data_IF_956999312501
#
_entry.id   IF_956999312501
#
_cell.length_a   1.000
_cell.length_b   1.000
_cell.length_c   1.000
_cell.angle_alpha   90.00
_cell.angle_beta   90.00
_cell.angle_gamma   90.00
#
_symmetry.space_group_name_H-M   'P 1'
#
loop_
_entity.id
_entity.type
_entity.pdbx_description
1 polymer ?
#
# COMPACT_ATOMS: atom_id res chain seq x y z
N UNK A 1 12.19 28.54 -8.96
CA UNK A 1 11.22 27.57 -9.94
C UNK A 1 11.18 28.52 -11.27
N UNK A 2 11.32 26.89 -12.33
CA UNK A 2 11.61 27.39 -13.76
C UNK A 2 9.95 27.36 -14.11
N UNK A 3 8.95 27.84 -14.37
CA UNK A 3 7.92 28.27 -15.06
C UNK A 3 7.72 26.94 -15.68
N UNK A 4 6.77 25.74 -15.29
CA UNK A 4 6.37 24.53 -16.06
C UNK A 4 5.47 25.01 -17.71
N UNK A 5 6.40 25.15 -18.27
CA UNK A 5 5.21 25.81 -19.59
C UNK A 5 4.50 24.83 -20.09
N UNK A 6 4.48 23.39 -19.74
CA UNK A 6 3.82 22.37 -20.34
C UNK A 6 2.58 22.57 -19.81
N UNK A 7 2.66 22.69 -18.24
CA UNK A 7 1.68 22.38 -17.71
C UNK A 7 0.64 24.19 -17.52
N UNK A 8 1.69 25.53 -17.61
CA UNK A 8 0.78 26.45 -17.92
C UNK A 8 -0.15 26.75 -19.41
N UNK A 9 0.40 25.86 -20.53
CA UNK A 9 0.01 25.80 -21.68
C UNK A 9 -1.85 25.00 -21.36
N UNK A 10 -1.48 23.72 -20.57
CA UNK A 10 -2.61 22.41 -20.21
C UNK A 10 -3.37 23.46 -19.38
N UNK A 11 -3.34 24.51 -18.84
CA UNK A 11 -4.09 24.82 -17.64
C UNK A 11 -5.30 26.24 -18.21
N UNK A 12 -4.19 26.85 -19.57
CA UNK A 12 -4.88 27.60 -20.30
C UNK A 12 -5.93 26.70 -21.14
N UNK A 13 -5.75 26.15 -22.04
CA UNK A 13 -6.49 25.20 -22.71
C UNK A 13 -7.68 24.78 -22.20
N UNK A 14 -7.66 24.33 -20.81
CA UNK A 14 -8.62 23.74 -19.90
C UNK A 14 -9.50 25.06 -19.98
N UNK A 15 -8.76 26.45 -19.41
CA UNK A 15 -9.43 27.44 -18.70
C UNK A 15 -10.52 28.02 -19.86
N UNK A 16 -10.16 27.10 -21.15
CA UNK A 16 -10.93 28.13 -22.56
C UNK A 16 -12.02 26.53 -23.39
N UNK A 17 -11.95 26.08 -22.35
CA UNK A 17 -12.14 23.95 -23.16
C UNK A 17 -13.68 23.91 -23.15
N UNK A 18 -14.48 25.01 -22.88
CA UNK A 18 -15.97 24.77 -22.36
C UNK A 18 -16.21 23.31 -21.46
N UNK A 19 -15.49 22.79 -20.33
CA UNK A 19 -15.39 22.44 -19.40
C UNK A 19 -16.27 23.03 -18.03
N UNK A 20 -17.29 22.69 -17.71
CA UNK A 20 -17.76 22.95 -16.17
C UNK A 20 -16.58 23.26 -15.51
N UNK A 21 -16.10 22.51 -14.99
CA UNK A 21 -15.02 22.48 -13.74
C UNK A 21 -13.62 21.29 -14.69
N UNK A 22 -12.58 21.24 -13.98
CA UNK A 22 -11.82 20.79 -13.89
C UNK A 22 -10.40 20.05 -13.03
N UNK A 23 -9.89 19.04 -12.91
CA UNK A 23 -8.84 18.68 -12.16
C UNK A 23 -7.72 18.32 -12.89
N UNK A 24 -6.22 18.91 -12.41
CA UNK A 24 -5.18 18.34 -13.09
C UNK A 24 -4.36 18.25 -11.82
N UNK A 25 -3.53 16.85 -12.27
CA UNK A 25 -2.50 16.28 -11.17
C UNK A 25 -1.12 16.50 -12.33
N UNK A 26 -0.24 17.12 -11.70
CA UNK A 26 1.00 17.07 -12.24
C UNK A 26 2.02 16.17 -11.33
N UNK A 27 2.44 15.27 -12.03
CA UNK A 27 2.93 13.84 -11.25
C UNK A 27 3.86 14.33 -12.26
N UNK A 28 5.40 14.23 -11.01
CA UNK A 28 7.10 14.68 -11.47
C UNK A 28 7.84 13.35 -10.83
N UNK A 29 8.40 12.54 -11.60
CA UNK A 29 9.16 11.70 -10.50
C UNK A 29 10.50 11.49 -11.11
N UNK A 30 11.90 11.63 -10.24
CA UNK A 30 13.21 11.82 -10.63
C UNK A 30 13.59 10.82 -9.57
N UNK A 31 14.56 9.52 -10.86
CA UNK A 31 14.87 8.82 -9.49
C UNK A 31 15.91 8.07 -10.11
N UNK A 32 16.54 7.02 -9.38
CA UNK A 32 17.99 6.45 -9.72
C UNK A 32 17.75 4.59 -9.90
N UNK A 33 17.55 3.87 -10.31
CA UNK A 33 17.83 2.68 -10.46
C UNK A 33 18.99 1.70 -10.62
N UNK A 34 19.36 0.88 -9.60
CA UNK A 34 20.44 -0.05 -9.23
C UNK A 34 19.77 -1.59 -9.49
N UNK A 35 20.60 -2.44 -10.36
CA UNK A 35 20.94 -3.59 -10.32
C UNK A 35 22.04 -4.45 -10.19
N UNK A 36 21.80 -5.13 -9.34
CA UNK A 36 23.06 -5.91 -8.85
C UNK A 36 22.41 -7.50 -8.91
N UNK A 37 23.70 -8.21 -9.45
CA UNK A 37 24.10 -9.61 -9.01
C UNK A 37 24.81 -9.94 -8.56
N UNK A 38 24.50 -10.46 -7.55
CA UNK A 38 25.16 -10.84 -6.34
C UNK A 38 25.39 -9.69 -5.46
N UNK A 39 26.46 -9.02 -5.39
CA UNK A 39 26.79 -7.80 -4.27
C UNK A 39 27.68 -6.75 -5.49
N UNK A 40 27.61 -7.15 -7.06
CA UNK A 40 28.58 -6.03 -7.50
C UNK A 40 27.15 -5.24 -8.27
N UNK A 41 27.19 -3.91 -8.57
CA UNK A 41 26.53 -3.03 -9.45
C UNK A 41 27.14 -3.81 -11.15
N UNK A 42 26.01 -4.13 -11.58
CA UNK A 42 25.83 -4.68 -13.09
C UNK A 42 25.65 -3.41 -13.82
N UNK A 43 24.14 -3.02 -13.69
CA UNK A 43 23.38 -1.54 -14.45
C UNK A 43 22.96 -0.72 -13.01
N UNK A 44 23.06 0.68 -14.08
CA UNK A 44 22.03 1.79 -13.21
C UNK A 44 21.48 2.60 -14.48
N UNK A 45 20.26 2.85 -13.89
CA UNK A 45 19.50 3.65 -14.73
C UNK A 45 19.16 5.08 -14.02
N UNK A 46 18.99 6.56 -14.25
CA UNK A 46 18.31 7.44 -14.19
C UNK A 46 17.06 7.83 -14.82
N UNK A 47 15.69 7.75 -14.00
CA UNK A 47 14.86 7.86 -14.62
C UNK A 47 13.88 9.42 -14.14
N UNK A 48 13.50 10.06 -15.52
CA UNK A 48 12.67 11.17 -15.08
C UNK A 48 11.73 11.84 -16.17
N UNK A 49 10.73 11.65 -14.90
CA UNK A 49 9.43 11.55 -15.87
C UNK A 49 8.11 12.33 -15.57
N UNK A 50 7.07 13.12 -16.11
CA UNK A 50 6.35 14.00 -15.86
C UNK A 50 4.67 13.34 -16.63
N UNK A 51 3.93 13.54 -16.10
CA UNK A 51 2.73 13.29 -16.74
C UNK A 51 1.55 14.19 -15.92
N UNK A 52 0.37 14.17 -16.87
CA UNK A 52 -0.80 15.26 -16.14
C UNK A 52 -1.95 14.25 -16.43
N UNK A 53 -2.03 13.90 -14.82
CA UNK A 53 -3.48 13.54 -14.80
C UNK A 53 -4.57 14.30 -14.99
N UNK A 54 -5.52 14.37 -15.80
CA UNK A 54 -6.31 15.33 -16.65
C UNK A 54 -7.64 14.75 -16.31
N UNK A 55 -8.45 15.23 -15.58
CA UNK A 55 -10.12 14.84 -15.47
C UNK A 55 -11.07 16.31 -15.61
N UNK A 56 -12.68 16.25 -16.40
CA UNK A 56 -13.34 17.52 -16.97
C UNK A 56 -14.44 17.02 -16.45
N UNK A 57 -15.14 18.02 -16.14
CA UNK A 57 -16.91 17.84 -15.54
C UNK A 57 -17.44 18.38 -16.88
N UNK A 58 -18.72 18.17 -16.48
CA UNK A 58 -19.85 18.52 -17.27
C UNK A 58 -21.04 18.83 -16.28
N UNK A 59 -21.49 19.71 -15.90
CA UNK A 59 -22.92 20.01 -15.23
C UNK A 59 -24.27 19.82 -16.18
N UNK A 60 -25.02 18.90 -15.36
CA UNK A 60 -26.25 18.73 -15.47
C UNK A 60 -27.00 19.31 -14.59
N UNK A 61 -28.13 19.10 -14.82
CA UNK A 61 -29.55 19.65 -13.92
C UNK A 61 -29.46 18.91 -12.75
N UNK A 62 -29.31 17.76 -12.86
CA UNK A 62 -29.12 17.07 -11.73
C UNK A 62 -27.85 15.94 -11.48
N UNK A 63 -27.44 16.02 -12.41
CA UNK A 63 -25.71 14.84 -12.70
C UNK A 63 -24.88 15.45 -12.89
N UNK A 64 -23.75 14.85 -12.78
CA UNK A 64 -22.56 15.39 -13.05
C UNK A 64 -21.87 14.00 -13.77
N UNK A 65 -21.33 15.10 -15.47
CA UNK A 65 -20.61 14.09 -16.37
C UNK A 65 -18.86 14.09 -15.71
N UNK A 66 -18.02 13.14 -16.11
CA UNK A 66 -16.62 13.62 -16.09
C UNK A 66 -16.31 12.58 -17.34
N UNK A 67 -14.68 12.95 -17.37
CA UNK A 67 -13.90 11.81 -18.49
C UNK A 67 -12.35 11.93 -17.38
N UNK A 68 -11.64 11.40 -18.09
CA UNK A 68 -10.29 11.16 -17.41
C UNK A 68 -9.25 10.72 -18.40
N UNK A 69 -8.22 11.64 -18.02
CA UNK A 69 -7.26 10.76 -19.16
C UNK A 69 -5.38 11.16 -18.34
N UNK A 70 -4.50 10.55 -19.22
CA UNK A 70 -3.55 11.03 -19.13
C UNK A 70 -2.56 11.86 -20.01
N UNK A 71 -2.36 13.02 -20.24
CA UNK A 71 -1.65 13.93 -21.13
C UNK A 71 -0.33 13.64 -20.66
N UNK A 72 0.37 13.67 -22.11
CA UNK A 72 2.24 13.23 -22.19
C UNK A 72 2.79 14.52 -21.72
N UNK A 73 3.22 15.07 -20.59
CA UNK A 73 3.90 16.43 -20.94
C UNK A 73 4.62 17.05 -22.29
N UNK A 74 5.33 16.32 -22.76
CA UNK A 74 6.14 16.54 -23.83
C UNK A 74 4.85 16.75 -25.14
N UNK A 75 3.30 16.42 -24.86
CA UNK A 75 2.39 16.74 -25.87
C UNK A 75 2.57 18.22 -26.48
N UNK A 76 2.39 18.45 -27.64
CA UNK A 76 2.11 19.67 -28.43
C UNK A 76 0.88 20.37 -28.12
N UNK A 77 0.58 21.97 -28.10
CA UNK A 77 -0.68 22.40 -28.28
C UNK A 77 -1.77 21.95 -29.04
N UNK A 78 -1.59 21.79 -30.28
CA UNK A 78 -2.48 21.16 -30.86
C UNK A 78 -2.92 19.98 -30.43
N UNK A 79 -2.44 18.31 -29.95
CA UNK A 79 -2.23 17.33 -29.29
C UNK A 79 -3.17 17.46 -27.81
N UNK A 80 -2.30 18.56 -27.21
CA UNK A 80 -3.40 18.65 -25.58
C UNK A 80 -4.82 19.33 -26.11
N UNK A 81 -4.94 20.06 -27.10
CA UNK A 81 -6.24 20.90 -27.31
C UNK A 81 -7.09 19.45 -28.10
N UNK A 82 -6.75 18.65 -28.83
CA UNK A 82 -7.64 17.23 -29.56
C UNK A 82 -8.07 16.41 -28.13
N UNK A 83 -7.17 15.98 -26.90
CA UNK A 83 -7.61 15.23 -26.02
C UNK A 83 -8.38 16.20 -25.25
N UNK A 84 -7.72 16.97 -24.45
CA UNK A 84 -9.57 17.80 -23.60
C UNK A 84 -10.68 18.12 -24.55
N UNK A 85 -10.86 18.77 -25.72
CA UNK A 85 -11.58 17.96 -26.45
C UNK A 85 -12.43 16.87 -26.41
N UNK A 86 -12.11 15.51 -26.60
CA UNK A 86 -12.10 14.36 -27.14
C UNK A 86 -12.67 14.48 -25.52
N UNK A 87 -11.71 14.58 -23.97
CA UNK A 87 -12.56 14.22 -22.61
C UNK A 87 -13.89 15.40 -22.28
N UNK A 88 -14.22 16.52 -22.88
CA UNK A 88 -15.25 17.47 -22.75
C UNK A 88 -16.73 16.71 -23.82
N UNK A 89 -15.89 16.08 -24.97
CA UNK A 89 -17.18 15.19 -25.43
C UNK A 89 -17.66 14.10 -24.95
N UNK A 90 -16.54 13.21 -24.27
CA UNK A 90 -16.67 12.07 -23.32
C UNK A 90 -17.55 11.88 -22.47
N UNK A 91 -17.52 13.43 -21.32
CA UNK A 91 -18.11 14.09 -20.25
C UNK A 91 -19.47 13.84 -20.29
N UNK A 92 -20.00 14.00 -21.41
CA UNK A 92 -21.54 14.62 -21.92
C UNK A 92 -22.45 13.04 -21.82
N UNK A 93 -21.58 11.97 -21.67
CA UNK A 93 -22.13 10.48 -21.46
C UNK A 93 -21.97 10.19 -20.47
N UNK A 94 -21.45 10.56 -19.12
CA UNK A 94 -21.43 10.07 -18.21
C UNK A 94 -22.54 10.86 -17.35
N UNK A 95 -23.09 10.03 -15.96
CA UNK A 95 -24.45 10.03 -15.31
C UNK A 95 -24.22 9.98 -14.12
N UNK A 96 -23.65 10.63 -13.27
CA UNK A 96 -23.58 10.38 -11.91
C UNK A 96 -24.34 11.51 -11.30
N UNK A 97 -24.40 10.97 -9.98
CA UNK A 97 -25.36 11.93 -8.71
C UNK A 97 -24.24 13.04 -9.09
N UNK A 98 -24.88 13.97 -8.53
CA UNK A 98 -23.75 15.34 -8.46
C UNK A 98 -23.24 15.81 -6.89
N UNK A 99 -22.37 16.23 -7.60
CA UNK A 99 -21.86 16.31 -6.23
C UNK A 99 -20.86 17.55 -6.43
N UNK A 100 -20.22 18.40 -5.43
CA UNK A 100 -19.19 19.24 -5.83
C UNK A 100 -17.63 19.07 -5.53
N UNK A 101 -16.49 19.48 -6.19
CA UNK A 101 -15.15 19.53 -6.53
C UNK A 101 -14.69 20.04 -5.14
N UNK A 102 -13.78 19.44 -4.70
CA UNK A 102 -12.89 20.03 -3.12
C UNK A 102 -12.43 21.49 -3.39
N UNK A 103 -12.93 22.02 -2.42
CA UNK A 103 -12.61 23.45 -2.32
C UNK A 103 -11.25 23.66 -1.42
N UNK A 104 -10.50 24.80 -1.68
CA UNK A 104 -9.45 25.64 -0.82
C UNK A 104 -10.27 25.58 0.72
N UNK A 105 -9.42 25.55 1.64
CA UNK A 105 -9.51 25.21 3.00
C UNK A 105 -8.92 26.69 3.77
N UNK A 106 -9.05 27.28 4.90
CA UNK A 106 -8.23 27.47 5.54
C UNK A 106 -6.87 26.73 5.64
N UNK A 107 -5.36 27.25 4.98
CA UNK A 107 -4.37 26.88 5.21
C UNK A 107 -3.99 25.76 3.68
N UNK A 108 -4.64 26.05 2.71
CA UNK A 108 -4.80 25.33 1.41
C UNK A 108 -3.22 26.15 0.75
N UNK A 109 -2.24 25.85 0.76
CA UNK A 109 -0.98 26.32 0.06
C UNK A 109 0.48 25.58 0.35
N UNK A 110 1.92 26.22 -0.13
CA UNK A 110 2.51 24.94 -0.11
C UNK A 110 2.90 24.56 1.22
N UNK A 111 2.88 22.97 1.16
CA UNK A 111 2.84 22.34 2.28
C UNK A 111 4.39 22.66 2.82
N UNK A 112 4.88 22.98 3.85
CA UNK A 112 5.75 23.40 4.21
C UNK A 112 6.71 22.45 4.77
N UNK A 113 6.10 21.64 5.02
CA UNK A 113 6.87 20.05 5.81
C UNK A 113 7.36 19.36 4.41
N UNK A 114 6.83 19.77 3.19
CA UNK A 114 7.42 19.07 1.79
C UNK A 114 8.55 19.63 1.12
N UNK A 115 9.31 21.11 1.62
CA UNK A 115 10.42 22.03 1.25
C UNK A 115 11.65 20.73 1.31
N UNK A 116 11.54 19.82 2.05
CA UNK A 116 13.11 19.35 1.99
C UNK A 116 12.99 18.42 0.82
N UNK A 117 14.11 19.16 -0.40
CA UNK A 117 14.71 18.25 -0.75
C UNK A 117 15.35 16.93 -1.05
N UNK A 118 14.36 15.69 -1.36
CA UNK A 118 15.08 14.19 -1.45
C UNK A 118 16.22 13.88 -1.69
N UNK A 119 17.26 13.65 -0.86
CA UNK A 119 18.95 13.02 -1.14
C UNK A 119 18.81 11.70 -1.54
N UNK A 120 18.33 11.80 -3.06
CA UNK A 120 18.39 10.80 -3.54
C UNK A 120 19.66 9.82 -3.44
N UNK A 121 21.13 10.85 -3.22
CA UNK A 121 22.31 10.53 -3.68
C UNK A 121 22.68 9.68 -2.00
N UNK A 122 22.26 10.63 -1.17
CA UNK A 122 22.33 9.67 0.19
C UNK A 122 21.73 8.59 0.24
N UNK A 123 20.13 8.43 -0.03
CA UNK A 123 18.65 7.19 0.17
C UNK A 123 19.50 6.14 -0.63
N UNK A 124 20.15 5.78 -1.83
CA UNK A 124 20.54 5.52 -2.55
C UNK A 124 22.02 4.61 -1.88
N UNK A 125 22.72 5.92 -1.72
CA UNK A 125 24.19 4.99 -0.91
C UNK A 125 23.64 4.35 0.31
N UNK A 126 22.99 4.63 1.45
CA UNK A 126 22.21 3.71 2.12
C UNK A 126 22.06 2.47 1.81
N UNK A 127 20.93 2.03 0.38
CA UNK A 127 20.81 0.96 0.41
C UNK A 127 21.28 0.30 0.05
N UNK A 128 22.36 1.09 -1.00
CA UNK A 128 23.78 0.32 -1.68
C UNK A 128 24.77 -0.55 -0.38
N UNK A 129 25.46 0.35 0.80
CA UNK A 129 25.76 -0.13 1.22
C UNK A 129 24.90 -0.98 1.98
N UNK A 130 24.07 -1.17 2.48
CA UNK A 130 23.59 -2.22 3.87
C UNK A 130 23.11 -3.13 2.84
N UNK A 131 22.60 -3.25 1.42
CA UNK A 131 22.61 -4.35 0.46
C UNK A 131 24.04 -5.55 0.35
N UNK A 132 25.24 -4.61 -0.23
CA UNK A 132 26.51 -5.24 -0.36
C UNK A 132 27.01 -5.77 0.80
N UNK A 133 26.69 -5.76 2.32
CA UNK A 133 27.31 -5.79 3.41
C UNK A 133 26.88 -6.74 3.93
N UNK A 134 25.62 -7.15 3.10
CA UNK A 134 24.81 -8.62 2.95
C UNK A 134 25.89 -9.78 3.43
N UNK A 135 25.91 -10.82 4.58
CA UNK A 135 26.59 -11.80 4.74
C UNK A 135 26.64 -13.03 3.06
N UNK A 136 27.29 -13.22 2.69
CA UNK A 136 27.57 -14.42 1.92
C UNK A 136 28.25 -15.37 2.29
N UNK A 137 27.60 -16.99 1.61
CA UNK A 137 28.10 -18.05 2.04
C UNK A 137 28.03 -18.64 0.78
N UNK A 138 29.23 -20.02 1.17
CA UNK A 138 28.99 -21.04 -0.22
C UNK A 138 27.54 -21.60 -0.48
N UNK A 139 26.54 -21.70 0.64
CA UNK A 139 25.63 -22.01 0.69
C UNK A 139 24.06 -21.08 0.73
N UNK A 140 24.33 -19.67 0.59
CA UNK A 140 23.56 -18.23 0.60
C UNK A 140 24.05 -17.46 0.27
N UNK A 141 23.66 -16.38 -1.26
CA UNK A 141 23.72 -15.19 -1.45
C UNK A 141 22.72 -14.70 -1.83
N UNK A 142 22.91 -13.46 -2.33
CA UNK A 142 22.19 -12.78 -2.74
C UNK A 142 22.22 -13.23 -4.48
N UNK A 143 20.96 -13.96 -4.73
CA UNK A 143 21.25 -14.18 -6.49
C UNK A 143 21.18 -12.42 -7.24
N UNK A 144 20.35 -11.81 -7.17
CA UNK A 144 19.98 -10.97 -7.88
C UNK A 144 19.18 -9.53 -7.06
N UNK A 145 19.34 -8.09 -7.14
CA UNK A 145 18.71 -7.03 -6.59
C UNK A 145 18.80 -5.90 -7.13
N UNK A 146 17.25 -5.19 -6.91
CA UNK A 146 17.05 -4.28 -7.95
C UNK A 146 16.60 -3.35 -6.78
N UNK A 147 17.23 -1.84 -7.21
CA UNK A 147 16.87 -0.77 -6.11
C UNK A 147 16.15 0.32 -6.89
N UNK A 148 14.86 0.66 -6.28
CA UNK A 148 14.32 1.91 -7.35
C UNK A 148 14.30 2.60 -6.01
N UNK A 149 15.40 4.20 -6.05
CA UNK A 149 14.81 5.54 -5.42
C UNK A 149 14.59 6.56 -6.36
N UNK A 150 13.16 7.30 -5.99
CA UNK A 150 12.86 8.19 -6.34
C UNK A 150 12.42 9.66 -5.48
N UNK A 151 12.34 10.89 -6.26
CA UNK A 151 11.50 11.84 -5.64
C UNK A 151 10.14 11.50 -6.76
N UNK A 152 9.30 11.44 -5.40
CA UNK A 152 7.71 11.76 -6.16
C UNK A 152 7.62 13.24 -5.97
N UNK A 153 6.59 13.75 -6.48
CA UNK A 153 6.17 14.94 -6.63
C UNK A 153 4.46 15.09 -7.24
N UNK A 154 4.37 15.88 -6.43
CA UNK A 154 2.63 15.54 -7.18
C UNK A 154 2.19 16.96 -6.68
N UNK A 155 1.59 17.71 -7.55
CA UNK A 155 0.91 18.55 -7.77
C UNK A 155 -0.80 18.74 -8.41
N UNK A 156 -1.42 19.04 -7.47
CA UNK A 156 -3.16 18.95 -7.98
C UNK A 156 -3.23 20.39 -8.04
N UNK A 157 -3.95 20.52 -9.21
CA UNK A 157 -5.18 22.11 -9.10
C UNK A 157 -6.07 21.52 -9.24
N UNK A 158 -7.08 22.26 -9.04
CA UNK A 158 -8.66 22.28 -9.62
C UNK A 158 -9.22 23.67 -10.45
N UNK A 159 -10.47 23.35 -10.56
CA UNK A 159 -11.29 24.66 -11.20
C UNK A 159 -12.01 25.45 -9.92
N UNK A 160 -11.70 24.78 -9.04
CA UNK A 160 -12.34 25.49 -7.89
C UNK A 160 -11.15 26.48 -7.02
N UNK A 161 -9.90 26.44 -7.32
CA UNK A 161 -8.78 26.88 -6.51
C UNK A 161 -7.77 26.08 -5.99
N UNK A 162 -8.04 25.12 -6.32
CA UNK A 162 -6.76 24.47 -4.85
C UNK A 162 -5.73 24.81 -6.26
N UNK A 163 -4.40 24.27 -5.35
CA UNK A 163 -3.12 24.33 -5.88
C UNK A 163 -2.27 24.09 -5.26
N UNK A 164 -2.14 22.81 -4.76
CA UNK A 164 -1.00 21.99 -3.45
C UNK A 164 0.35 21.16 -4.21
N UNK A 165 0.91 21.25 -3.09
CA UNK A 165 1.89 20.25 -3.97
C UNK A 165 2.64 19.33 -2.95
N UNK A 166 2.53 17.81 -3.21
CA UNK A 166 3.60 16.99 -2.00
C UNK A 166 5.07 16.05 -2.79
N UNK A 167 5.82 16.33 -1.94
CA UNK A 167 7.16 15.63 -2.39
C UNK A 167 7.36 15.00 -1.50
N UNK A 168 7.44 13.48 -1.55
CA UNK A 168 8.11 12.67 -0.65
C UNK A 168 9.02 11.64 -1.81
N UNK A 169 10.45 11.14 -0.91
CA UNK A 169 10.66 10.19 -1.41
C UNK A 169 10.26 8.76 -1.51
N UNK A 170 10.40 8.06 -2.67
CA UNK A 170 9.44 6.71 -2.36
C UNK A 170 10.67 5.38 -3.25
N UNK A 171 10.73 4.92 -2.38
CA UNK A 171 12.23 3.54 -2.69
C UNK A 171 11.43 2.09 -3.05
N UNK A 172 11.79 1.38 -3.45
CA UNK A 172 11.52 -0.07 -3.53
C UNK A 172 12.81 -1.22 -3.59
N UNK A 173 13.05 -2.06 -2.71
CA UNK A 173 14.27 -3.46 -3.52
C UNK A 173 13.35 -4.39 -4.04
N UNK A 174 13.86 -4.55 -4.51
CA UNK A 174 13.16 -6.22 -5.54
C UNK A 174 14.79 -7.07 -4.98
N UNK A 175 14.24 -8.18 -4.15
CA UNK A 175 15.66 -8.92 -3.69
C UNK A 175 15.32 -10.34 -3.61
N UNK A 176 16.44 -10.99 -4.40
CA UNK A 176 16.23 -12.68 -4.66
C UNK A 176 17.87 -12.83 -3.85
N UNK A 177 16.76 -14.05 -2.98
CA UNK A 177 18.22 -14.76 -2.10
C UNK A 177 17.72 -16.32 -2.86
N UNK A 178 19.27 -16.77 -2.31
CA UNK A 178 19.69 -18.24 -2.53
C UNK A 178 19.69 -19.27 -1.48
N UNK A 179 19.31 -20.34 -1.39
CA UNK A 179 20.09 -21.42 -0.49
C UNK A 179 20.19 -22.05 -1.17
N UNK A 180 21.32 -23.18 -0.97
CA UNK A 180 21.46 -24.45 -1.31
C UNK A 180 21.97 -25.62 -0.59
N UNK A 181 21.31 -26.42 -0.84
CA UNK A 181 22.02 -27.60 0.22
C UNK A 181 21.97 -29.23 -0.43
N UNK A 182 22.76 -29.80 -0.37
CA UNK A 182 23.09 -31.29 -1.18
C UNK A 182 22.51 -31.27 -2.63
N UNK A 183 23.08 -30.36 -3.19
CA UNK A 183 22.15 -30.20 -4.70
C UNK A 183 20.65 -29.61 -5.32
N UNK A 184 20.57 -29.65 -4.12
CA UNK A 184 19.15 -28.57 -4.25
C UNK A 184 19.27 -26.90 -4.04
N UNK A 185 18.65 -26.15 -4.45
CA UNK A 185 18.36 -24.85 -4.53
C UNK A 185 16.93 -24.36 -4.76
N UNK A 186 16.95 -23.58 -3.64
CA UNK A 186 15.88 -22.81 -4.07
C UNK A 186 15.92 -20.89 -3.79
N UNK A 187 15.54 -20.31 -4.37
CA UNK A 187 15.37 -18.80 -4.42
C UNK A 187 13.97 -18.25 -3.96
N UNK A 188 14.23 -17.18 -3.27
CA UNK A 188 13.26 -16.31 -2.33
C UNK A 188 12.94 -14.81 -3.06
N UNK A 189 11.97 -14.86 -3.71
CA UNK A 189 12.02 -13.21 -4.04
C UNK A 189 11.28 -12.29 -2.85
N UNK A 190 11.93 -11.37 -2.55
CA UNK A 190 10.81 -10.21 -1.81
C UNK A 190 10.96 -9.06 -2.32
N UNK A 191 10.00 -8.18 -1.82
CA UNK A 191 10.00 -6.80 -2.05
C UNK A 191 9.35 -6.06 -1.44
N UNK A 192 10.45 -4.71 -1.02
CA UNK A 192 10.05 -3.86 0.09
C UNK A 192 10.00 -2.76 -0.20
N UNK A 193 8.98 -1.66 0.21
CA UNK A 193 8.51 -0.71 -0.18
C UNK A 193 8.93 0.33 1.10
N UNK A 194 9.10 1.70 0.72
CA UNK A 194 8.98 2.21 2.06
C UNK A 194 9.26 3.66 1.25
N UNK A 195 9.70 5.04 2.08
CA UNK A 195 10.17 6.40 2.02
C UNK A 195 11.93 6.62 1.65
N UNK A 196 12.81 6.14 2.43
CA UNK A 196 14.09 6.20 2.63
C UNK A 196 14.45 4.45 3.09
N UNK A 197 15.75 4.39 3.03
CA UNK A 197 16.50 3.35 3.81
C UNK A 197 16.41 3.38 5.43
N UNK A 198 15.79 2.35 6.09
CA UNK A 198 15.92 1.76 7.40
C UNK A 198 16.57 0.76 7.36
N UNK A 199 18.06 1.08 7.50
CA UNK A 199 19.52 -0.06 6.94
C UNK A 199 19.04 -1.31 7.96
N UNK A 200 18.87 -1.08 9.33
CA UNK A 200 18.66 -2.15 10.08
C UNK A 200 17.47 -2.76 10.10
N UNK A 201 16.29 -2.16 9.84
CA UNK A 201 15.22 -3.29 9.19
C UNK A 201 15.38 -4.22 7.67
N UNK A 202 16.69 -3.39 7.21
CA UNK A 202 16.15 -4.08 5.57
C UNK A 202 17.30 -5.17 6.37
N UNK A 203 18.33 -4.94 6.90
CA UNK A 203 19.59 -5.68 6.89
C UNK A 203 18.61 -7.16 7.89
N UNK A 204 17.96 -6.94 8.70
CA UNK A 204 16.70 -8.17 9.38
C UNK A 204 16.05 -8.51 8.63
N UNK A 205 15.36 -8.15 7.01
CA UNK A 205 14.60 -8.33 6.60
C UNK A 205 15.30 -9.38 5.48
N UNK A 206 16.00 -8.88 4.92
CA UNK A 206 17.07 -9.70 3.71
C UNK A 206 17.70 -11.65 4.56
N UNK A 207 18.35 -10.89 6.13
CA UNK A 207 18.48 -11.97 6.59
C UNK A 207 17.56 -13.75 7.16
N UNK A 208 16.51 -12.67 7.31
CA UNK A 208 15.73 -13.63 7.80
C UNK A 208 14.76 -14.49 6.71
N UNK A 209 14.97 -13.97 5.13
CA UNK A 209 14.94 -14.16 4.23
C UNK A 209 15.74 -15.10 3.80
N UNK A 210 16.85 -14.82 3.96
CA UNK A 210 18.33 -16.13 3.67
C UNK A 210 17.63 -17.45 4.62
N UNK A 211 17.72 -16.96 6.09
CA UNK A 211 16.81 -18.16 7.11
C UNK A 211 15.72 -19.15 6.31
N UNK A 212 14.65 -18.58 6.04
CA UNK A 212 13.21 -18.93 5.61
C UNK A 212 13.90 -19.70 4.05
N UNK A 213 15.06 -19.17 3.50
CA UNK A 213 15.46 -20.13 1.86
C UNK A 213 16.16 -21.36 2.66
N UNK A 214 17.15 -21.38 3.71
CA UNK A 214 17.93 -22.66 4.06
C UNK A 214 16.36 -23.32 5.15
N UNK A 215 15.80 -22.75 5.72
CA UNK A 215 14.30 -23.78 6.67
C UNK A 215 13.71 -24.69 5.32
N UNK A 216 13.76 -24.23 4.44
CA UNK A 216 12.75 -24.51 3.49
C UNK A 216 13.18 -25.68 2.61
N UNK A 217 14.72 -25.85 2.62
CA UNK A 217 15.66 -27.16 1.86
C UNK A 217 15.52 -27.84 3.02
N UNK A 218 14.61 -28.17 4.15
CA UNK A 218 14.68 -29.26 4.96
C UNK A 218 13.04 -29.44 5.35
N UNK A 219 12.42 -28.96 4.89
CA UNK A 219 10.77 -29.01 5.11
C UNK A 219 10.11 -30.21 5.37
N UNK A 220 9.19 -30.41 5.91
CA UNK A 220 8.55 -31.62 5.53
C UNK A 220 7.26 -31.51 4.95
N UNK A 221 6.28 -32.33 4.33
CA UNK A 221 4.98 -31.97 3.95
C UNK A 221 4.49 -31.64 5.40
N UNK A 222 3.52 -30.34 4.83
CA UNK A 222 2.13 -29.75 5.74
C UNK A 222 0.98 -31.07 5.78
N UNK A 223 1.21 -31.37 7.05
CA UNK A 223 0.06 -32.40 7.30
C UNK A 223 -1.72 -31.66 7.07
N UNK A 224 -2.59 -32.30 7.06
CA UNK A 224 -3.77 -31.99 6.77
C UNK A 224 -4.47 -31.74 7.98
N UNK A 225 -4.52 -30.46 8.83
CA UNK A 225 -4.55 -30.28 10.25
C UNK A 225 -6.22 -29.39 10.38
N UNK A 226 -7.14 -29.49 9.42
CA UNK A 226 -7.94 -29.36 9.27
C UNK A 226 -8.17 -27.80 10.07
N UNK A 227 -8.96 -27.43 10.65
CA UNK A 227 -8.93 -26.03 11.72
C UNK A 227 -8.10 -26.08 12.60
N UNK A 228 -7.36 -25.34 12.11
CA UNK A 228 -5.76 -24.70 13.28
C UNK A 228 -5.70 -23.41 13.50
N UNK A 229 -5.21 -22.84 14.15
CA UNK A 229 -4.45 -21.62 14.87
C UNK A 229 -3.28 -20.86 13.98
N UNK A 230 -3.58 -20.10 12.72
CA UNK A 230 -2.78 -19.40 11.82
C UNK A 230 -1.95 -18.34 12.53
N UNK A 231 -0.87 -18.19 12.68
CA UNK A 231 -0.15 -16.85 12.65
C UNK A 231 0.52 -16.43 11.64
N UNK A 232 0.37 -14.97 11.31
CA UNK A 232 0.94 -14.19 9.98
C UNK A 232 2.16 -13.83 11.01
N UNK A 233 3.40 -13.38 10.87
CA UNK A 233 4.22 -12.54 11.38
C UNK A 233 5.19 -11.70 10.09
N UNK A 234 4.41 -11.78 8.88
CA UNK A 234 5.03 -11.28 7.83
C UNK A 234 4.30 -10.12 7.12
N UNK A 235 4.48 -9.61 5.86
CA UNK A 235 4.22 -8.71 5.35
C UNK A 235 2.59 -9.56 4.42
N UNK A 236 2.12 -10.81 4.61
CA UNK A 236 1.05 -11.46 4.57
C UNK A 236 -0.03 -10.99 5.73
N UNK A 237 -0.01 -10.51 6.60
CA UNK A 237 -0.41 -9.82 7.87
C UNK A 237 -1.55 -8.92 7.17
N UNK A 238 -0.76 -7.92 6.35
CA UNK A 238 -1.61 -6.58 6.00
C UNK A 238 -2.28 -6.42 5.23
N UNK A 239 -2.96 -7.67 4.35
CA UNK A 239 -4.35 -8.11 3.64
C UNK A 239 -5.44 -8.38 4.94
N UNK A 240 -5.13 -8.90 5.85
CA UNK A 240 -5.92 -9.08 7.18
C UNK A 240 -6.51 -7.59 7.26
N UNK A 241 -5.56 -7.05 7.75
CA UNK A 241 -5.80 -5.28 7.92
C UNK A 241 -6.36 -4.58 7.03
N UNK A 242 -6.36 -4.66 5.83
CA UNK A 242 -6.86 -3.81 4.32
C UNK A 242 -7.92 -4.57 4.46
N UNK A 243 -8.57 -6.03 4.64
CA UNK A 243 -9.70 -6.21 4.51
C UNK A 243 -10.69 -4.91 5.93
N UNK A 244 -10.41 -4.56 6.94
CA UNK A 244 -10.81 -3.64 7.47
C UNK A 244 -10.69 -2.50 7.02
N UNK A 245 -9.70 -1.59 6.60
CA UNK A 245 -9.74 -0.48 5.90
C UNK A 245 -10.44 -0.13 4.78
N UNK A 246 -10.42 -1.19 3.50
CA UNK A 246 -11.62 -1.45 2.40
C UNK A 246 -12.77 -1.65 2.69
N UNK A 247 -13.16 -2.37 3.75
CA UNK A 247 -14.82 -2.19 4.33
C UNK A 247 -15.31 -0.76 5.00
N UNK A 248 -14.46 0.06 5.05
CA UNK A 248 -14.25 1.35 5.67
C UNK A 248 -14.36 2.26 4.74
N UNK A 249 -14.02 2.12 3.44
CA UNK A 249 -14.53 2.75 2.33
C UNK A 249 -15.41 3.56 1.58
N UNK A 250 -15.75 4.73 1.57
CA UNK A 250 -16.69 5.04 1.00
C UNK A 250 -17.30 4.63 0.12
N UNK A 251 -16.70 4.78 -1.13
CA UNK A 251 -17.10 3.55 -2.09
C UNK A 251 -17.59 2.55 -2.16
N UNK A 252 -16.88 1.95 -1.09
CA UNK A 252 -17.52 0.48 -1.22
C UNK A 252 -18.90 0.47 -0.43
N UNK A 253 -19.08 1.13 1.09
CA UNK A 253 -20.38 1.32 1.36
C UNK A 253 -21.39 1.78 0.58
N UNK A 254 -21.39 3.03 -0.50
CA UNK A 254 -22.20 3.63 -0.94
C UNK A 254 -22.33 2.47 -2.25
N UNK A 255 -21.55 1.59 -2.69
CA UNK A 255 -21.57 0.43 -3.91
C UNK A 255 -22.09 -0.55 -2.60
N UNK A 256 -22.79 -0.58 -1.70
CA UNK A 256 -22.86 -1.73 -1.13
C UNK A 256 -22.53 -3.08 -1.20
N UNK A 257 -20.99 -2.94 -1.19
CA UNK A 257 -19.95 -4.09 -0.98
C UNK A 257 -19.83 -4.24 0.47
N UNK A 258 -19.63 -3.17 1.03
CA UNK A 258 -19.59 -3.01 2.87
C UNK A 258 -21.29 -2.91 3.34
N UNK A 259 -21.23 -3.99 4.23
CA UNK A 259 -22.60 -3.63 4.60
C UNK A 259 -22.46 -2.57 6.34
N UNK A 260 -21.26 -2.18 6.56
CA UNK A 260 -20.30 -2.19 8.23
C UNK A 260 -21.49 -0.36 8.43
N UNK A 261 -21.55 -0.22 9.26
CA UNK A 261 -22.45 1.21 9.74
C UNK A 261 -21.99 1.13 10.81
N UNK A 262 -21.30 2.96 11.39
CA UNK A 262 -20.97 2.98 12.11
C UNK A 262 -21.50 2.86 13.64
N UNK A 263 -20.93 2.41 14.42
CA UNK A 263 -21.42 1.72 15.88
C UNK A 263 -21.27 0.11 15.63
N UNK A 264 -21.25 -0.25 14.45
CA UNK A 264 -21.27 -1.93 14.41
C UNK A 264 -19.97 -2.34 15.05
N UNK A 265 -20.04 -3.52 15.45
CA UNK A 265 -18.93 -4.41 15.85
C UNK A 265 -18.21 -4.95 14.92
N UNK A 266 -17.37 -4.68 14.03
CA UNK A 266 -16.32 -5.39 13.14
C UNK A 266 -14.92 -5.57 13.11
N UNK A 267 -14.54 -5.74 14.35
CA UNK A 267 -13.16 -5.84 14.92
C UNK A 267 -13.25 -6.52 16.28
N UNK A 268 -12.13 -6.98 16.84
CA UNK A 268 -11.49 -7.65 17.85
C UNK A 268 -12.05 -5.88 18.88
N UNK A 269 -12.69 -5.95 20.57
CA UNK A 269 -12.89 -4.65 21.35
C UNK A 269 -11.28 -4.13 21.38
N UNK A 270 -10.17 -4.10 21.14
CA UNK A 270 -9.03 -3.83 21.73
C UNK A 270 -8.30 -2.97 19.98
N UNK A 271 -8.73 -3.31 19.20
CA UNK A 271 -8.75 -2.79 17.96
C UNK A 271 -8.94 -1.22 18.01
N UNK A 272 -8.10 -0.16 17.16
CA UNK A 272 -8.05 1.00 17.09
C UNK A 272 -7.72 0.85 15.34
N UNK A 273 -8.18 1.61 14.68
CA UNK A 273 -7.37 2.02 13.26
C UNK A 273 -7.58 3.41 12.63
N UNK A 274 -6.77 4.01 12.36
CA UNK A 274 -6.84 5.81 12.55
C UNK A 274 -6.29 5.72 10.84
N UNK A 275 -6.60 6.53 10.05
CA UNK A 275 -5.56 7.43 9.04
C UNK A 275 -4.27 8.11 9.84
N UNK A 276 -3.54 8.28 8.84
CA UNK A 276 -2.51 9.47 9.17
C UNK A 276 -1.94 10.06 8.05
N UNK A 277 -1.38 11.41 7.88
CA UNK A 277 -0.70 11.54 6.87
C UNK A 277 0.82 11.70 6.42
N UNK A 278 1.19 11.03 7.88
CA UNK A 278 2.95 10.35 7.91
C UNK A 278 2.96 9.32 8.75
N UNK A 279 3.46 8.86 8.30
CA UNK A 279 4.29 7.39 8.64
C UNK A 279 5.99 7.79 8.87
N UNK A 280 6.58 7.11 9.69
CA UNK A 280 8.14 6.95 9.81
C UNK A 280 9.15 7.11 8.60
N UNK A 281 8.20 5.63 7.77
CA UNK A 281 9.08 5.70 6.45
C UNK A 281 8.08 5.25 5.25
N UNK A 282 7.27 6.27 4.92
CA UNK A 282 5.95 5.88 4.41
C UNK A 282 6.44 6.27 3.04
N UNK A 283 6.24 5.54 1.93
CA UNK A 283 6.78 6.21 0.69
C UNK A 283 5.42 7.37 0.36
N UNK A 284 4.30 7.09 0.92
CA UNK A 284 3.13 8.39 0.86
C UNK A 284 2.86 9.16 1.59
N UNK A 285 4.00 9.96 1.86
CA UNK A 285 3.76 10.47 3.46
C UNK A 285 3.26 12.07 2.30
N UNK A 286 2.10 12.77 2.84
CA UNK A 286 1.59 14.16 2.31
C UNK A 286 0.83 14.72 3.50
N UNK A 287 0.77 15.64 3.24
CA UNK A 287 -0.69 16.60 4.21
C UNK A 287 -2.34 16.63 2.62
N UNK A 288 -1.79 16.21 1.41
CA UNK A 288 -3.02 16.59 0.97
C UNK A 288 -2.94 15.34 0.04
N UNK A 289 -4.32 15.05 -0.33
CA UNK A 289 -4.71 13.58 -1.07
C UNK A 289 -4.63 13.76 -2.57
N UNK A 290 -4.92 13.27 -3.38
CA UNK A 290 -4.85 12.97 -5.08
C UNK A 290 -6.28 13.76 -5.51
N UNK A 291 -6.90 14.48 -4.77
CA UNK A 291 -7.89 15.39 -4.88
C UNK A 291 -7.58 16.65 -4.12
N UNK A 292 -6.73 17.05 -3.62
CA UNK A 292 -6.74 18.26 -3.33
C UNK A 292 -6.90 18.20 -1.98
N UNK A 293 -7.82 17.51 -1.36
CA UNK A 293 -8.07 17.52 0.29
C UNK A 293 -6.99 17.48 1.50
N UNK A 294 -7.18 18.21 2.49
CA UNK A 294 -6.43 17.65 3.58
C UNK A 294 -6.37 16.53 4.50
N UNK A 295 -5.56 15.37 4.30
CA UNK A 295 -5.43 14.69 5.30
C UNK A 295 -5.05 15.12 6.37
N UNK A 296 -5.78 14.12 7.49
CA UNK A 296 -6.11 14.47 8.94
C UNK A 296 -6.21 12.60 9.19
N UNK A 297 -5.54 12.72 10.53
CA UNK A 297 -5.58 11.20 11.58
C UNK A 297 -7.61 11.74 11.86
N UNK A 298 -8.06 10.61 11.50
CA UNK A 298 -9.35 10.20 11.56
C UNK A 298 -9.42 8.88 11.76
N UNK A 299 -10.36 8.44 13.07
CA UNK A 299 -10.55 7.14 13.62
C UNK A 299 -11.48 6.75 12.88
N UNK A 300 -11.19 5.48 12.16
CA UNK A 300 -11.93 4.54 11.35
C UNK A 300 -12.91 3.55 12.36
N UNK A 301 -11.75 2.50 13.35
CA UNK A 301 -12.19 1.71 14.01
C UNK A 301 -11.96 2.42 15.49
N UNK A 302 -12.79 2.40 15.96
CA UNK A 302 -12.41 2.52 17.78
C UNK A 302 -13.31 1.53 18.54
N UNK A 303 -12.60 1.12 19.55
CA UNK A 303 -12.86 -0.22 20.64
C UNK A 303 -13.45 -1.56 19.46
N UNK A 304 -13.05 -1.41 18.07
CA UNK A 304 -13.47 -3.12 17.32
C UNK A 304 -14.70 -2.29 16.83
N UNK A 305 -15.71 -1.07 16.99
CA UNK A 305 -16.56 -0.41 16.36
C UNK A 305 -16.31 0.47 15.28
N UNK A 306 -16.72 -0.22 14.49
CA UNK A 306 -16.99 0.99 12.93
C UNK A 306 -17.12 2.49 13.17
N UNK A 307 -16.29 3.68 13.39
CA UNK A 307 -16.34 4.85 13.55
C UNK A 307 -16.65 5.82 12.92
N UNK A 308 -15.87 6.11 11.73
CA UNK A 308 -15.74 6.98 10.20
C UNK A 308 -15.51 6.08 9.29
N UNK A 309 -16.26 6.63 8.02
CA UNK A 309 -15.93 6.28 6.67
C UNK A 309 -14.39 7.13 5.59
N UNK A 310 -13.57 6.88 5.11
CA UNK A 310 -12.75 7.48 4.11
C UNK A 310 -12.92 7.48 3.05
N UNK A 311 -12.86 8.37 2.01
CA UNK A 311 -12.84 7.95 0.69
C UNK A 311 -12.96 9.60 -0.09
N UNK A 312 -12.67 9.34 -1.35
CA UNK A 312 -13.18 10.22 -2.40
C UNK A 312 -14.22 11.61 -2.07
N UNK A 313 -14.08 12.41 -2.52
CA UNK A 313 -14.89 13.65 -2.31
C UNK A 313 -16.39 13.10 -2.93
N UNK A 314 -16.53 12.26 -4.24
CA UNK A 314 -17.56 12.15 -4.77
C UNK A 314 -18.16 10.82 -3.50
N UNK A 315 -17.82 9.74 -3.54
CA UNK A 315 -18.54 8.68 -2.49
C UNK A 315 -19.08 9.34 -0.69
N UNK A 316 -18.04 10.35 -0.60
CA UNK A 316 -18.51 10.76 0.58
C UNK A 316 -19.70 11.60 0.87
N UNK A 317 -19.78 12.65 -0.17
CA UNK A 317 -20.86 13.42 -0.66
C UNK A 317 -22.14 12.82 -0.88
N UNK A 318 -21.74 11.48 -1.70
CA UNK A 318 -23.27 10.51 -2.10
C UNK A 318 -23.55 10.01 -0.43
N UNK A 319 -23.04 9.61 0.86
CA UNK A 319 -23.25 9.13 2.27
C UNK A 319 -23.17 10.28 3.01
N UNK A 320 -23.23 11.56 2.61
CA UNK A 320 -23.66 12.88 3.27
C UNK A 320 -22.64 13.27 4.19
N UNK A 321 -21.24 12.75 4.25
CA UNK A 321 -20.35 13.06 5.12
C UNK A 321 -19.76 14.31 4.68
N UNK A 322 -19.75 14.95 5.74
CA UNK A 322 -19.55 16.27 5.76
C UNK A 322 -17.60 16.64 5.45
N UNK A 323 -17.04 15.63 6.08
CA UNK A 323 -15.50 15.79 5.77
C UNK A 323 -14.93 14.29 5.02
N UNK A 324 -14.07 14.47 4.40
CA UNK A 324 -13.67 13.46 3.62
C UNK A 324 -11.96 13.64 2.67
N UNK A 325 -11.60 12.77 2.87
CA UNK A 325 -9.91 12.69 2.13
C UNK A 325 -9.60 11.13 2.25
N UNK A 326 -9.06 11.33 0.47
CA UNK A 326 -8.29 10.18 0.19
C UNK A 326 -7.22 9.61 0.95
N UNK A 327 -7.02 8.57 2.04
CA UNK A 327 -6.35 8.42 3.29
C UNK A 327 -5.09 7.59 2.45
N UNK A 328 -3.90 7.92 2.59
CA UNK A 328 -2.64 7.24 2.01
C UNK A 328 -1.67 5.99 2.97
N UNK A 329 -1.72 6.87 4.20
CA UNK A 329 -1.30 5.92 5.35
C UNK A 329 -2.17 5.58 6.83
N UNK A 330 -2.22 4.45 7.02
CA UNK A 330 -3.33 3.40 8.13
C UNK A 330 -2.19 2.93 9.36
N UNK A 331 -2.60 3.19 10.38
CA UNK A 331 -2.18 3.02 11.72
C UNK A 331 -3.06 2.32 12.45
N UNK A 332 -2.70 0.79 12.80
CA UNK A 332 -3.87 -0.38 13.46
C UNK A 332 -2.93 0.03 15.22
N UNK A 333 -3.60 -0.46 16.02
CA UNK A 333 -3.34 -0.21 17.79
C UNK A 333 -2.64 -1.44 17.68
N UNK A 334 -1.51 -1.73 18.74
CA UNK A 334 -1.07 -2.96 19.42
C UNK A 334 -2.17 -3.55 19.90
N UNK A 335 -2.18 -4.93 19.83
CA UNK A 335 -2.75 -5.77 21.27
C UNK A 335 -2.28 -5.45 22.38
N UNK A 336 -3.20 -6.30 23.37
CA UNK A 336 -2.52 -6.35 24.97
C UNK A 336 -1.65 -7.49 25.15
N UNK A 337 -1.20 -8.73 23.92
CA UNK A 337 -0.62 -9.67 24.46
C UNK A 337 0.70 -9.28 23.73
N UNK A 338 2.14 -9.82 23.81
CA UNK A 338 3.17 -9.87 23.40
C UNK A 338 3.18 -11.09 22.57
N UNK A 339 3.98 -10.46 21.23
CA UNK A 339 3.99 -11.40 20.25
C UNK A 339 4.40 -12.79 20.60
N UNK A 340 5.54 -13.16 21.61
CA UNK A 340 5.79 -14.18 21.82
C UNK A 340 4.63 -15.46 22.60
N UNK A 341 3.59 -14.52 23.51
CA UNK A 341 2.27 -15.08 24.28
C UNK A 341 1.72 -15.39 22.98
N UNK A 342 0.95 -14.79 22.07
CA UNK A 342 0.51 -15.32 20.98
C UNK A 342 0.91 -16.80 20.32
N UNK A 343 2.05 -16.94 20.91
CA UNK A 343 2.84 -18.94 20.25
C UNK A 343 2.27 -19.74 21.14
N UNK A 344 1.27 -19.56 21.87
CA UNK A 344 0.73 -20.79 22.64
C UNK A 344 -0.07 -22.01 22.15
N UNK A 345 0.09 -22.76 23.06
CA UNK A 345 -0.49 -24.00 22.65
C UNK A 345 0.05 -24.48 20.88
N UNK A 346 -0.74 -25.27 20.37
CA UNK A 346 -0.41 -25.85 18.88
C UNK A 346 -0.69 -24.74 17.91
N UNK A 347 -0.15 -24.24 16.78
CA UNK A 347 -0.44 -23.15 15.86
C UNK A 347 0.84 -23.44 14.44
N UNK A 348 -0.07 -22.71 13.53
CA UNK A 348 0.86 -23.37 12.30
C UNK A 348 1.18 -21.88 11.80
N UNK A 349 2.39 -20.89 11.85
CA UNK A 349 3.04 -20.40 11.27
C UNK A 349 3.30 -20.10 9.93
N UNK A 350 2.75 -19.33 8.90
CA UNK A 350 3.11 -18.72 7.81
C UNK A 350 4.12 -17.97 7.48
N UNK A 351 4.94 -18.08 6.84
CA UNK A 351 6.51 -17.12 6.68
C UNK A 351 6.57 -16.92 5.10
N UNK A 352 5.81 -17.62 4.31
CA UNK A 352 6.19 -18.18 2.75
C UNK A 352 4.78 -18.42 2.08
N UNK A 353 3.91 -17.50 1.52
CA UNK A 353 3.14 -17.94 0.43
C UNK A 353 3.34 -17.84 -0.45
N UNK A 354 3.11 -18.61 -1.75
CA UNK A 354 3.56 -18.53 -3.57
C UNK A 354 1.98 -17.16 -3.37
N UNK A 355 0.84 -17.44 -2.89
CA UNK A 355 -0.29 -16.46 -3.20
C UNK A 355 -0.92 -16.48 -1.88
N UNK A 356 -1.21 -15.24 -1.61
CA UNK A 356 -1.89 -14.92 -0.47
C UNK A 356 -2.93 -13.46 -0.77
N UNK A 357 -4.24 -13.88 0.11
CA UNK A 357 -5.23 -12.74 -0.43
C UNK A 357 -6.08 -12.95 0.28
N UNK A 358 -6.56 -11.81 0.71
CA UNK A 358 -8.20 -11.57 1.57
C UNK A 358 -8.69 -11.23 0.50
N UNK A 359 -10.64 -11.35 0.03
CA UNK A 359 -11.12 -10.88 -0.44
C UNK A 359 -11.75 -9.87 -0.06
N UNK A 360 -11.83 -8.75 -0.43
CA UNK A 360 -12.38 -7.58 -0.02
C UNK A 360 -13.78 -7.51 0.18
N UNK A 361 -14.93 -8.43 -0.63
CA UNK A 361 -16.13 -8.60 -1.06
C UNK A 361 -16.84 -9.46 0.19
N UNK A 362 -15.76 -11.01 0.27
CA UNK A 362 -16.29 -11.91 0.65
C UNK A 362 -15.53 -12.33 1.99
N UNK A 363 -14.89 -11.64 2.08
CA UNK A 363 -13.71 -11.87 3.02
C UNK A 363 -13.54 -13.28 3.18
N UNK A 364 -13.18 -13.91 2.17
CA UNK A 364 -12.72 -15.11 2.18
C UNK A 364 -10.74 -15.24 1.61
N UNK A 365 -10.31 -16.03 3.03
CA UNK A 365 -9.14 -16.19 2.90
C UNK A 365 -8.23 -17.24 2.43
N UNK A 366 -7.34 -17.09 1.11
CA UNK A 366 -7.01 -18.30 0.45
C UNK A 366 -5.35 -18.47 0.43
N UNK A 367 -4.77 -19.07 0.47
CA UNK A 367 -3.03 -18.77 0.51
C UNK A 367 -2.61 -20.65 0.28
N UNK A 368 -1.46 -20.76 -0.59
CA UNK A 368 -0.79 -21.53 -1.08
C UNK A 368 0.53 -21.49 -0.37
N UNK A 369 1.14 -22.37 0.86
CA UNK A 369 1.81 -22.43 1.86
C UNK A 369 3.16 -23.12 0.68
N UNK A 370 4.50 -21.84 0.69
CA UNK A 370 5.85 -22.79 0.58
C UNK A 370 6.19 -22.86 1.90
N UNK A 371 6.14 -22.10 2.85
CA UNK A 371 7.05 -22.19 4.08
C UNK A 371 6.15 -21.85 5.45
N UNK A 372 6.07 -22.71 6.41
CA UNK A 372 5.71 -22.75 7.21
C UNK A 372 6.23 -23.33 8.49
N UNK A 373 6.05 -23.01 9.70
CA UNK A 373 6.26 -23.57 11.32
C UNK A 373 5.26 -24.27 11.77
N UNK A 374 5.03 -25.41 12.10
CA UNK A 374 4.26 -26.10 12.50
C UNK A 374 4.89 -26.48 14.07
N UNK A 375 3.92 -25.96 15.07
CA UNK A 375 4.28 -25.76 16.83
C UNK A 375 2.94 -27.03 16.93
N UNK A 376 3.91 -28.20 17.52
CA UNK A 376 2.76 -29.46 17.92
C UNK A 376 3.44 -29.85 19.16
N UNK A 377 3.11 -30.38 19.59
CA UNK A 377 3.20 -31.57 21.35
C UNK A 377 4.99 -30.78 21.66
N UNK A 378 5.50 -29.44 21.70
CA UNK A 378 6.06 -28.92 22.32
C UNK A 378 7.38 -28.59 20.69
N UNK A 379 7.19 -28.87 19.85
CA UNK A 379 8.00 -28.88 18.91
C UNK A 379 7.60 -27.99 17.46
N UNK A 380 8.85 -27.67 17.51
CA UNK A 380 8.39 -26.80 15.87
C UNK A 380 9.44 -27.36 14.96
N UNK A 381 8.50 -27.62 13.69
CA UNK A 381 9.55 -28.12 12.09
C UNK A 381 8.85 -27.15 11.43
N UNK A 382 9.81 -27.31 10.26
CA UNK A 382 9.69 -26.37 9.39
C UNK A 382 8.66 -26.92 7.96
N UNK A 383 7.74 -26.81 7.66
CA UNK A 383 6.90 -27.87 6.96
C UNK A 383 6.35 -26.76 5.47
N UNK A 384 5.83 -27.61 4.51
CA UNK A 384 5.55 -26.94 2.97
C UNK A 384 4.45 -27.49 2.51
N UNK A 385 3.96 -26.79 1.17
CA UNK A 385 2.92 -27.17 0.49
C UNK A 385 1.36 -27.25 1.44
N UNK A 386 0.57 -27.32 0.51
CA UNK A 386 -1.01 -27.58 1.62
C UNK A 386 -1.66 -25.78 1.08
N UNK A 387 -2.47 -25.22 1.67
CA UNK A 387 -3.23 -24.23 1.46
C UNK A 387 -3.83 -23.87 2.70
N UNK A 388 -3.88 -22.93 2.83
CA UNK A 388 -4.69 -22.07 4.19
C UNK A 388 -6.13 -21.51 3.69
N UNK A 389 -7.30 -21.93 4.54
CA UNK A 389 -8.69 -21.47 3.76
C UNK A 389 -9.25 -20.60 5.24
N UNK A 390 -10.20 -19.53 5.05
CA UNK A 390 -10.88 -19.18 6.09
C UNK A 390 -11.95 -18.27 5.16
N UNK A 391 -12.74 -17.51 6.36
CA UNK A 391 -13.36 -16.27 5.86
C UNK A 391 -13.52 -15.15 7.37
N UNK A 392 -13.23 -13.94 7.02
CA UNK A 392 -12.64 -13.22 8.10
C UNK A 392 -14.07 -12.78 8.62
N UNK A 393 -14.98 -12.71 8.25
CA UNK A 393 -16.52 -12.66 9.11
C UNK A 393 -16.70 -13.87 10.19
N UNK A 394 -15.82 -15.02 10.27
CA UNK A 394 -16.02 -15.58 11.22
C UNK A 394 -14.64 -16.04 11.79
N UNK A 395 -13.47 -15.59 11.53
CA UNK A 395 -12.01 -15.29 11.90
C UNK A 395 -11.81 -14.15 12.90
N UNK A 396 -12.55 -13.25 12.49
CA UNK A 396 -12.32 -12.01 13.51
C UNK A 396 -12.75 -11.91 14.84
N UNK A 397 -13.76 -12.85 15.01
CA UNK A 397 -14.36 -12.99 16.09
C UNK A 397 -13.45 -13.71 17.57
N UNK A 398 -12.61 -14.23 16.92
CA UNK A 398 -11.57 -14.87 17.94
C UNK A 398 -9.82 -14.64 17.06
N UNK A 399 -10.01 -13.78 16.77
CA UNK A 399 -8.77 -13.08 16.14
C UNK A 399 -8.01 -12.00 17.40
N UNK A 400 -6.84 -12.41 17.67
CA UNK A 400 -5.48 -12.19 18.76
C UNK A 400 -4.44 -11.32 17.43
N UNK A 401 -3.40 -10.12 18.17
CA UNK A 401 -3.24 -9.90 17.90
C UNK A 401 -1.75 -8.91 18.99
N UNK A 402 -0.24 -8.90 18.36
CA UNK A 402 0.76 -8.53 18.86
C UNK A 402 0.13 -6.95 19.47
N UNK A 403 0.97 -6.82 20.85
CA UNK A 403 1.24 -5.34 21.11
C UNK A 403 2.23 -4.21 20.43
N UNK A 404 3.58 -5.31 19.29
CA UNK A 404 4.56 -5.01 19.00
C UNK A 404 3.88 -4.92 17.70
N UNK A 405 4.40 -3.93 17.32
CA UNK A 405 3.76 -3.37 15.96
C UNK A 405 4.83 -3.02 14.75
N UNK A 406 4.99 -3.57 13.42
CA UNK A 406 5.91 -3.12 12.56
C UNK A 406 4.87 -2.47 11.00
N UNK A 407 6.18 -2.02 10.86
CA UNK A 407 5.42 -0.97 9.39
C UNK A 407 5.83 -1.89 7.90
N UNK A 408 5.02 -1.57 7.48
CA UNK A 408 5.11 -2.15 5.86
C UNK A 408 4.35 -1.21 4.98
N UNK A 409 5.44 -0.27 4.71
CA UNK A 409 5.13 0.91 3.81
C UNK A 409 4.19 1.83 4.48
N UNK A 410 2.95 2.17 3.77
CA UNK A 410 2.05 2.78 4.29
C UNK A 410 0.90 2.21 5.58
N UNK A 411 1.40 1.41 5.53
CA UNK A 411 0.72 0.59 6.81
C UNK A 411 1.35 -0.02 8.16
N UNK A 412 1.12 0.21 9.30
CA UNK A 412 1.68 0.46 10.62
C UNK A 412 0.68 -0.49 11.29
N UNK A 413 0.86 -1.90 11.33
CA UNK A 413 0.13 -2.84 11.96
C UNK A 413 0.93 -3.64 13.15
N UNK A 414 0.57 -4.71 13.89
CA UNK A 414 0.68 -4.92 14.87
C UNK A 414 1.75 -6.37 13.94
N UNK A 415 2.83 -6.89 14.49
CA UNK A 415 3.84 -7.04 14.29
C UNK A 415 3.52 -9.21 14.00
N UNK A 416 2.88 -9.37 14.84
CA UNK A 416 1.97 -10.89 14.82
C UNK A 416 0.58 -11.00 14.85
N UNK A 417 -0.12 -11.63 13.87
CA UNK A 417 -1.23 -11.88 13.97
C UNK A 417 -1.78 -13.05 13.98
N UNK A 418 -3.24 -13.68 14.98
CA UNK A 418 -2.91 -15.27 14.89
C UNK A 418 -4.57 -15.10 14.86
N UNK A 419 -5.32 -15.31 13.58
CA UNK A 419 -6.12 -16.38 13.01
C UNK A 419 -6.76 -17.52 13.60
N UNK A 420 -7.66 -17.68 14.69
CA UNK A 420 -7.61 -19.26 15.70
C UNK A 420 -9.12 -19.84 14.52
N UNK A 421 -8.66 -20.74 14.32
CA UNK A 421 -10.12 -21.61 13.53
C UNK A 421 -9.62 -21.69 11.83
N UNK A 422 -7.89 -21.24 11.06
CA UNK A 422 -8.52 -21.16 10.23
C UNK A 422 -7.81 -22.77 9.49
N UNK A 423 -8.30 -22.95 8.09
CA UNK A 423 -8.59 -24.52 8.00
C UNK A 423 -7.47 -24.51 6.91
N UNK A 424 -6.64 -25.84 7.82
CA UNK A 424 -5.11 -26.02 6.80
C UNK A 424 -5.13 -27.10 5.98
N UNK A 425 -5.41 -27.27 4.73
CA UNK A 425 -5.06 -28.45 3.55
C UNK A 425 -3.92 -29.14 3.72
N UNK A 426 -3.31 -29.86 4.02
CA UNK A 426 -1.93 -31.08 4.12
C UNK A 426 -1.28 -30.94 2.60
N UNK A 427 -0.32 -30.86 2.01
CA UNK A 427 0.39 -31.49 0.93
C UNK A 427 0.12 -32.80 0.54
N UNK A 428 0.02 -32.64 -0.85
CA UNK A 428 -0.88 -34.02 -1.24
C UNK A 428 0.24 -35.00 -1.74
#
# INVERSE_FOLDING_TARGET
>A
MAENHALSRLLNILKTSGADAWEVSDVQEKGWEFYLIRHALDQNRVKELESFHVKVYRKFDDCLGSAGTTVPADADETEMKRIIAGLCQDAKYVRNPFYTLNQPDEGTGVDLMDTKAVDLRAISGDFLKTITSLPETDTEDLNSCEVFVSEIRKRFINSEGIDVTVTCPSSMVEAVVNARKEGREIELYRMYKCGTCDREQLMWDLTETMRFGRDRLITEPTPALGKTDLILSTDAACAVYEYFIYHLSAALVYRGVSDWKTGDMVAPAEMTLHTAAFLPNSSENGMYDSEGARIRDLTLIDGGRAASYWGSRQFSQYLGLEDSFIANNFIVSGGNTSAEELHHGDWLEVVEFSDFQVDDVTGDIAGEIRLAYLHRDGKTVPVSGGSVSGNMNELVKRMQFSMERRQYDTLLIPATTRLNGATITGAV
#
